data_IF_956268140358
#
_entry.id   IF_956268140358
#
_cell.length_a   1.000
_cell.length_b   1.000
_cell.length_c   1.000
_cell.angle_alpha   90.00
_cell.angle_beta   90.00
_cell.angle_gamma   90.00
#
_symmetry.space_group_name_H-M   'P 1'
#
loop_
_entity.id
_entity.type
_entity.pdbx_description
1 polymer ?
#
# COMPACT_ATOMS: atom_id res chain seq x y z
N UNK A 1 2.25 8.41 -3.74
CA UNK A 1 3.43 7.75 -4.03
C UNK A 1 2.96 7.27 -5.58
N UNK A 2 4.13 7.21 -6.04
CA UNK A 2 3.72 6.83 -7.94
C UNK A 2 4.04 4.59 -7.86
N UNK A 3 3.46 4.47 -9.05
CA UNK A 3 3.53 3.16 -8.83
C UNK A 3 5.37 2.26 -8.77
N UNK A 4 6.35 2.97 -9.08
CA UNK A 4 7.15 3.08 -9.18
C UNK A 4 8.02 2.84 -7.61
N UNK A 5 7.27 3.90 -6.67
CA UNK A 5 7.82 4.33 -5.38
C UNK A 5 6.92 2.92 -4.88
N UNK A 6 5.73 2.61 -4.57
CA UNK A 6 5.69 1.08 -4.51
C UNK A 6 6.29 0.26 -4.77
N UNK A 7 6.74 -0.08 -6.28
CA UNK A 7 7.49 -1.08 -6.73
C UNK A 7 8.94 -1.40 -6.32
N UNK A 8 9.31 -0.15 -5.72
CA UNK A 8 11.53 0.05 -5.10
C UNK A 8 10.65 -0.17 -3.99
N UNK A 9 9.96 0.37 -2.97
CA UNK A 9 9.74 -0.04 -1.79
C UNK A 9 9.38 -1.97 -1.67
N UNK A 10 8.90 -2.20 -2.31
CA UNK A 10 8.27 -3.93 -2.63
C UNK A 10 9.97 -4.38 -2.61
N UNK A 11 10.39 -3.61 -3.79
CA UNK A 11 12.16 -4.59 -3.84
C UNK A 11 12.90 -4.36 -2.68
N UNK A 12 13.11 -3.17 -2.28
CA UNK A 12 13.72 -2.97 -0.33
C UNK A 12 13.31 -4.04 0.65
N UNK A 13 12.29 -4.48 0.59
CA UNK A 13 11.50 -5.34 1.43
C UNK A 13 11.44 -6.48 1.05
N UNK A 14 12.17 -7.29 0.28
CA UNK A 14 12.72 -8.95 -0.22
C UNK A 14 14.00 -9.13 0.57
N UNK A 15 14.54 -8.01 0.96
CA UNK A 15 16.28 -8.46 1.33
C UNK A 15 16.50 -10.11 2.02
N UNK A 16 15.32 -10.13 3.18
CA UNK A 16 15.51 -11.15 4.42
C UNK A 16 14.51 -12.49 3.66
N UNK A 17 13.99 -12.36 2.50
CA UNK A 17 12.90 -13.46 2.67
C UNK A 17 13.67 -14.59 1.49
N UNK A 18 13.34 -15.33 2.53
CA UNK A 18 13.51 -17.30 2.10
C UNK A 18 12.31 -17.98 1.38
N UNK A 19 12.74 -18.09 0.30
CA UNK A 19 12.04 -18.78 -1.26
C UNK A 19 12.22 -19.97 -0.77
N UNK A 20 10.97 -20.69 -0.99
CA UNK A 20 10.96 -22.82 -1.19
C UNK A 20 9.95 -22.67 -1.97
N UNK A 21 10.48 -23.37 -3.38
CA UNK A 21 10.05 -23.61 -4.55
C UNK A 21 8.58 -25.28 -4.01
N UNK A 22 7.12 -25.63 -3.70
CA UNK A 22 6.27 -26.17 -3.84
C UNK A 22 6.76 -26.84 -5.22
N UNK A 23 6.32 -26.34 -5.87
CA UNK A 23 6.68 -27.03 -7.66
C UNK A 23 6.91 -26.06 -9.25
N UNK A 24 6.72 -25.41 -9.70
CA UNK A 24 6.98 -25.11 -10.60
C UNK A 24 6.37 -23.17 -10.52
N UNK A 25 5.23 -23.26 -9.96
CA UNK A 25 4.30 -22.25 -10.16
C UNK A 25 4.26 -21.92 -8.40
N UNK A 26 4.01 -22.62 -7.61
CA UNK A 26 3.65 -22.16 -6.46
C UNK A 26 4.96 -22.09 -5.51
N UNK A 27 5.10 -21.08 -4.98
CA UNK A 27 5.91 -20.93 -3.63
C UNK A 27 5.48 -20.98 -2.75
N UNK A 28 6.62 -21.08 -1.42
CA UNK A 28 6.42 -20.43 -0.29
C UNK A 28 7.39 -19.73 0.15
N UNK A 29 7.44 -18.65 0.33
CA UNK A 29 8.22 -17.55 0.83
C UNK A 29 7.57 -17.55 2.76
N UNK A 30 8.92 -17.28 3.45
CA UNK A 30 8.87 -16.95 4.60
C UNK A 30 9.82 -15.81 4.72
N UNK A 31 9.12 -14.90 6.02
CA UNK A 31 10.04 -14.10 6.57
C UNK A 31 9.59 -14.16 8.38
N UNK A 32 10.80 -14.44 8.67
CA UNK A 32 10.46 -15.30 10.02
C UNK A 32 9.68 -16.19 10.38
N UNK A 33 9.20 -15.83 11.49
CA UNK A 33 7.80 -17.10 11.55
C UNK A 33 6.94 -17.00 10.32
N UNK A 34 6.43 -16.14 10.31
CA UNK A 34 5.42 -15.57 8.51
C UNK A 34 5.80 -16.60 7.66
N UNK A 35 4.65 -17.43 7.36
CA UNK A 35 4.88 -17.93 5.36
C UNK A 35 3.83 -17.50 4.68
N UNK A 36 4.03 -17.44 3.71
CA UNK A 36 3.44 -16.74 2.67
C UNK A 36 3.23 -17.83 1.38
N UNK A 37 2.03 -17.95 0.67
CA UNK A 37 2.45 -18.80 -0.68
C UNK A 37 2.18 -17.64 -1.56
N UNK A 38 2.88 -17.42 -2.73
CA UNK A 38 2.96 -16.99 -4.10
C UNK A 38 2.22 -18.22 -5.10
N UNK A 39 1.39 -17.83 -5.78
CA UNK A 39 0.81 -18.31 -7.09
C UNK A 39 1.50 -17.53 -8.31
N UNK A 40 2.30 -18.00 -9.13
CA UNK A 40 2.56 -16.77 -10.66
C UNK A 40 1.16 -17.08 -11.01
N UNK A 41 0.98 -18.04 -11.51
CA UNK A 41 -0.35 -18.23 -12.28
C UNK A 41 -1.36 -17.62 -12.39
N UNK A 42 -1.90 -17.67 -10.56
CA UNK A 42 -3.22 -16.94 -10.37
C UNK A 42 -2.73 -15.36 -10.37
N UNK A 43 -0.92 -14.90 -10.07
CA UNK A 43 -0.40 -13.56 -9.96
C UNK A 43 -0.98 -13.14 -8.58
N UNK A 44 -1.06 -14.28 -7.51
CA UNK A 44 -1.47 -13.81 -6.13
C UNK A 44 -0.67 -14.10 -4.82
N UNK A 45 -0.51 -13.87 -3.65
CA UNK A 45 -0.07 -13.81 -2.80
C UNK A 45 -1.37 -14.19 -1.03
N UNK A 46 -1.04 -14.90 -0.51
CA UNK A 46 -1.66 -15.16 0.52
C UNK A 46 -1.74 -13.83 1.57
N UNK A 47 -0.74 -12.59 1.51
CA UNK A 47 -0.64 -11.45 1.76
C UNK A 47 -1.76 -10.52 1.44
N UNK A 48 -2.46 -10.55 0.43
CA UNK A 48 -3.46 -10.20 -0.13
C UNK A 48 -2.77 -9.02 -1.11
N UNK A 49 -1.90 -8.55 -0.86
CA UNK A 49 -1.29 -7.34 -1.41
C UNK A 49 -0.91 -7.38 -3.12
N UNK A 50 -0.27 -8.52 -3.52
CA UNK A 50 -0.71 -8.70 -4.75
C UNK A 50 -2.05 -8.21 -6.13
N UNK A 51 -2.92 -9.43 -5.62
CA UNK A 51 -4.34 -9.34 -5.84
C UNK A 51 -4.84 -7.56 -5.43
N UNK A 52 -4.72 -7.09 -4.41
CA UNK A 52 -5.44 -5.63 -4.15
C UNK A 52 -4.76 -4.95 -4.73
N UNK A 53 -3.14 -4.76 -4.75
CA UNK A 53 -2.75 -3.23 -5.73
C UNK A 53 -2.38 -3.82 -6.98
N UNK A 54 -2.42 -4.82 -7.66
CA UNK A 54 -2.61 -5.33 -9.26
C UNK A 54 -1.22 -5.19 -9.56
N UNK A 55 -0.12 -4.89 -8.25
CA UNK A 55 1.10 -4.56 -8.08
C UNK A 55 2.33 -6.01 -7.47
N UNK A 56 3.33 -7.00 -8.18
CA UNK A 56 4.05 -7.81 -6.95
C UNK A 56 4.01 -7.40 -5.88
N UNK A 57 3.61 -7.90 -5.01
CA UNK A 57 4.28 -7.68 -3.65
C UNK A 57 5.76 -8.21 -3.12
N UNK A 58 6.29 -7.60 -2.21
CA UNK A 58 7.53 -8.08 -2.02
C UNK A 58 7.74 -9.66 -1.92
N UNK A 59 6.82 -10.82 -1.44
CA UNK A 59 7.24 -12.01 -1.35
C UNK A 59 7.31 -12.05 -2.69
N UNK A 60 6.08 -11.77 -3.77
CA UNK A 60 6.10 -12.02 -5.37
C UNK A 60 7.57 -11.43 -6.12
N UNK A 61 8.09 -10.62 -5.92
CA UNK A 61 9.64 -10.08 -6.30
C UNK A 61 10.09 -10.97 -5.68
N UNK A 62 10.13 -11.79 -4.77
CA UNK A 62 11.30 -12.51 -4.28
C UNK A 62 11.60 -14.07 -5.00
N UNK A 63 10.02 -14.15 -4.80
CA UNK A 63 9.56 -15.55 -5.80
C UNK A 63 10.48 -15.24 -7.79
N UNK A 64 9.53 -14.67 -8.06
CA UNK A 64 10.27 -13.45 -9.36
C UNK A 64 11.89 -13.34 -9.72
N UNK A 65 12.59 -13.04 -8.98
CA UNK A 65 13.60 -12.93 -8.81
C UNK A 65 14.79 -14.40 -8.69
N UNK A 66 14.01 -15.43 -8.34
CA UNK A 66 14.88 -16.96 -7.87
C UNK A 66 14.37 -17.77 -9.19
N UNK A 67 13.06 -17.27 -9.86
CA UNK A 67 12.84 -17.50 -10.94
C UNK A 67 13.18 -17.25 -12.32
N UNK A 68 14.10 -15.98 -12.35
CA UNK A 68 14.63 -15.06 -12.99
C UNK A 68 13.39 -14.58 -14.06
N UNK A 69 12.40 -14.30 -13.53
CA UNK A 69 11.39 -13.78 -13.94
C UNK A 69 11.24 -11.97 -13.48
N UNK A 70 11.01 -11.14 -15.05
CA UNK A 70 10.65 -9.83 -14.35
C UNK A 70 9.44 -9.69 -13.81
N UNK A 71 9.82 -8.81 -12.76
CA UNK A 71 8.29 -8.32 -11.78
C UNK A 71 7.47 -7.52 -12.86
N UNK A 72 7.85 -7.01 -13.61
CA UNK A 72 7.46 -5.90 -14.63
C UNK A 72 5.97 -6.66 -15.53
N UNK A 73 6.47 -7.46 -16.01
CA UNK A 73 5.68 -8.50 -16.81
C UNK A 73 4.37 -9.09 -15.97
N UNK A 74 4.49 -8.67 -14.64
CA UNK A 74 3.25 -8.93 -13.66
C UNK A 74 2.38 -8.38 -13.09
N UNK A 75 2.63 -6.42 -13.19
CA UNK A 75 1.94 -5.68 -13.15
C UNK A 75 0.43 -5.69 -14.02
N UNK A 76 -0.40 -4.82 -13.09
CA UNK A 76 -1.67 -4.98 -14.41
C UNK A 76 -1.39 -3.46 -15.06
N UNK A 77 -1.80 -3.81 -16.43
CA UNK A 77 -1.77 -3.04 -17.73
C UNK A 77 -2.09 -1.25 -17.26
N UNK A 78 -3.01 -1.62 -15.97
CA UNK A 78 -3.68 -0.43 -15.70
C UNK A 78 -2.72 0.67 -15.13
N UNK A 79 -1.13 0.17 -14.61
CA UNK A 79 -0.28 0.53 -14.66
C UNK A 79 0.64 1.60 -15.50
N UNK A 80 0.58 0.82 -17.11
CA UNK A 80 1.26 1.77 -18.06
C UNK A 80 0.93 2.92 -18.44
N UNK A 81 1.95 3.46 -19.04
CA UNK A 81 1.75 4.90 -19.62
C UNK A 81 0.72 4.42 -20.70
N UNK A 82 0.55 3.90 -21.86
CA UNK A 82 -0.44 3.35 -23.27
C UNK A 82 -2.22 3.48 -22.52
N UNK A 83 -2.14 3.24 -21.11
CA UNK A 83 -3.23 2.68 -20.55
C UNK A 83 -3.63 4.12 -19.53
N UNK A 84 -2.73 5.09 -18.92
CA UNK A 84 -2.69 6.00 -18.68
C UNK A 84 -3.04 7.19 -19.80
N UNK A 85 -2.46 6.94 -20.62
CA UNK A 85 -3.12 8.04 -22.26
C UNK A 85 -4.49 7.88 -22.57
N UNK A 86 -4.44 6.11 -22.88
CA UNK A 86 -5.63 6.17 -23.37
C UNK A 86 -7.28 6.78 -22.07
N UNK A 87 -6.87 7.09 -20.95
CA UNK A 87 -8.10 7.02 -19.88
C UNK A 87 -8.25 8.30 -20.37
N UNK A 88 -7.23 9.13 -20.42
CA UNK A 88 -7.28 10.59 -21.19
C UNK A 88 -7.14 11.42 -22.19
N UNK A 89 -7.43 9.80 -23.67
CA UNK A 89 -7.63 10.61 -24.59
C UNK A 89 -8.36 11.38 -24.81
N UNK A 90 -9.52 11.24 -24.60
CA UNK A 90 -10.91 11.89 -24.64
C UNK A 90 -10.99 13.18 -23.97
N UNK A 91 -11.43 14.33 -24.22
CA UNK A 91 -11.77 15.74 -24.09
C UNK A 91 -12.45 15.43 -22.35
N UNK A 92 -11.84 16.35 -21.17
CA UNK A 92 -13.44 16.26 -20.47
C UNK A 92 -13.67 18.00 -21.04
N UNK A 93 -14.41 17.92 -21.03
CA UNK A 93 -15.70 19.65 -21.51
C UNK A 93 -15.75 20.01 -20.21
N UNK A 94 -15.64 21.43 -19.93
CA UNK A 94 -15.97 21.62 -18.56
C UNK A 94 -17.61 21.80 -18.78
N UNK A 95 -18.68 21.69 -17.72
CA UNK A 95 -19.61 21.57 -17.53
C UNK A 95 -20.14 23.16 -17.69
N UNK A 96 -21.26 23.26 -18.53
CA UNK A 96 -21.40 24.43 -18.98
C UNK A 96 -22.45 25.19 -17.45
N UNK A 97 -22.80 26.62 -17.97
CA UNK A 97 -23.52 27.50 -16.84
C UNK A 97 -24.93 26.71 -16.77
N UNK A 98 -25.09 26.47 -15.27
CA UNK A 98 -26.33 25.40 -14.85
C UNK A 98 -27.44 26.36 -15.25
N UNK A 99 -27.62 27.57 -15.78
CA UNK A 99 -29.00 27.70 -16.02
C UNK A 99 -29.24 27.42 -17.80
N UNK A 100 -28.41 26.47 -17.92
CA UNK A 100 -28.71 26.30 -19.65
C UNK A 100 -28.77 24.57 -19.60
N UNK A 101 -28.17 24.18 -18.53
CA UNK A 101 -28.68 22.98 -18.06
C UNK A 101 -30.17 22.32 -18.60
N UNK A 102 -30.31 21.10 -19.62
CA UNK A 102 -31.43 20.47 -19.92
C UNK A 102 -31.90 19.56 -19.22
N UNK A 103 -32.26 20.05 -17.68
CA UNK A 103 -32.61 18.30 -16.96
C UNK A 103 -34.03 17.77 -16.88
N UNK A 104 -33.56 16.28 -17.59
CA UNK A 104 -35.01 15.57 -17.39
C UNK A 104 -35.94 15.78 -16.38
N UNK A 105 -37.48 15.77 -16.69
CA UNK A 105 -37.85 16.07 -15.46
C UNK A 105 -38.30 14.77 -14.12
N UNK A 106 -37.93 13.54 -15.04
CA UNK A 106 -37.81 12.75 -13.81
C UNK A 106 -36.55 12.87 -13.01
N UNK A 107 -35.86 13.21 -13.64
CA UNK A 107 -34.42 13.54 -13.04
C UNK A 107 -34.75 15.27 -11.63
N UNK A 108 -34.96 15.61 -12.23
CA UNK A 108 -35.48 17.20 -11.39
C UNK A 108 -36.62 16.54 -10.29
N UNK A 109 -37.30 15.58 -10.36
CA UNK A 109 -38.13 15.32 -9.31
C UNK A 109 -37.59 13.59 -8.44
N UNK A 110 -36.34 13.38 -8.79
CA UNK A 110 -35.59 12.49 -7.61
C UNK A 110 -34.97 13.06 -7.11
N UNK A 111 -35.60 12.69 -5.52
CA UNK A 111 -35.01 12.85 -4.18
C UNK A 111 -33.81 11.50 -3.98
N UNK A 112 -33.02 11.98 -3.80
CA UNK A 112 -31.48 11.47 -3.66
C UNK A 112 -31.33 11.37 -2.04
N UNK A 113 -31.54 10.25 -1.19
CA UNK A 113 -31.83 10.47 0.30
C UNK A 113 -30.14 10.04 0.33
N UNK A 114 -29.51 10.52 1.81
CA UNK A 114 -27.77 10.41 1.63
C UNK A 114 -28.17 8.42 2.20
N UNK A 115 -27.07 7.87 1.79
CA UNK A 115 -26.99 6.46 1.92
C UNK A 115 -27.62 6.24 3.35
N UNK A 116 -28.24 5.23 3.67
CA UNK A 116 -28.34 4.46 5.29
C UNK A 116 -27.29 4.10 6.12
N UNK A 117 -27.16 5.35 7.01
CA UNK A 117 -25.61 4.81 7.85
C UNK A 117 -26.20 3.61 8.84
N UNK A 118 -25.32 2.36 8.15
CA UNK A 118 -25.69 1.63 9.71
C UNK A 118 -24.77 1.71 10.40
N UNK A 119 -25.22 2.11 11.70
CA UNK A 119 -24.84 2.69 13.35
C UNK A 119 -24.40 1.20 13.33
N UNK A 120 -23.28 0.60 13.23
CA UNK A 120 -22.45 -0.48 14.11
C UNK A 120 -22.67 -0.59 15.43
N UNK A 121 -23.66 -1.84 15.83
CA UNK A 121 -23.78 -2.18 17.18
C UNK A 121 -22.75 -2.11 18.53
N UNK A 122 -21.32 -1.78 17.58
CA UNK A 122 -19.99 -1.72 17.97
C UNK A 122 -19.81 -0.49 18.95
N UNK A 123 -18.93 -0.54 19.84
CA UNK A 123 -18.27 0.29 21.03
C UNK A 123 -17.81 1.70 19.79
N UNK A 124 -18.51 3.02 19.79
CA UNK A 124 -17.84 4.34 18.74
C UNK A 124 -16.25 4.25 19.99
N UNK A 125 -15.26 3.89 18.73
CA UNK A 125 -14.09 3.72 18.70
C UNK A 125 -13.03 4.72 18.86
N UNK A 126 -12.83 5.14 20.01
CA UNK A 126 -12.53 6.28 20.79
C UNK A 126 -11.17 6.85 20.00
N UNK A 127 -11.06 6.01 19.13
CA UNK A 127 -9.59 6.53 18.60
C UNK A 127 -9.78 5.89 16.95
N UNK A 128 -9.07 7.28 16.23
CA UNK A 128 -9.25 7.23 15.18
C UNK A 128 -8.50 5.67 14.09
N UNK A 129 -9.19 4.95 13.25
CA UNK A 129 -8.38 3.95 12.33
C UNK A 129 -7.85 4.55 11.63
N UNK A 130 -5.92 4.18 12.16
CA UNK A 130 -5.00 4.55 10.99
C UNK A 130 -5.18 3.66 9.86
N UNK A 131 -5.06 4.06 9.11
CA UNK A 131 -4.90 3.60 7.47
C UNK A 131 -3.08 3.04 7.32
N UNK A 132 -3.13 1.94 6.34
CA UNK A 132 -1.67 1.59 6.34
C UNK A 132 -0.62 1.98 6.44
N UNK A 133 -0.52 3.66 5.60
CA UNK A 133 0.48 4.21 5.82
C UNK A 133 1.07 5.10 7.03
N UNK A 134 -0.04 5.25 7.77
CA UNK A 134 0.08 5.94 8.97
C UNK A 134 0.94 4.61 10.60
N UNK A 135 0.22 3.33 10.13
CA UNK A 135 0.95 1.81 10.91
C UNK A 135 2.40 2.25 11.03
N UNK A 136 2.80 2.24 10.11
CA UNK A 136 4.49 2.32 9.46
C UNK A 136 5.02 3.32 10.15
N UNK A 137 4.34 4.31 10.43
CA UNK A 137 4.93 5.65 11.00
C UNK A 137 5.31 5.37 12.12
N UNK A 138 5.51 3.94 13.13
CA UNK A 138 6.33 3.54 14.11
C UNK A 138 7.43 3.14 14.18
N UNK A 139 8.34 3.39 12.86
CA UNK A 139 9.48 3.38 13.07
C UNK A 139 10.02 5.03 13.25
N UNK A 140 9.55 5.58 14.36
CA UNK A 140 9.54 6.69 15.57
C UNK A 140 11.04 6.76 15.37
N UNK A 141 12.05 7.24 14.46
CA UNK A 141 13.23 7.57 14.71
C UNK A 141 13.75 7.81 16.30
N UNK A 142 14.53 6.57 16.96
CA UNK A 142 14.95 5.91 18.04
C UNK A 142 15.77 7.45 18.39
N UNK A 143 14.97 8.35 19.37
CA UNK A 143 15.29 9.98 19.60
C UNK A 143 16.65 9.37 20.46
N UNK A 144 17.66 9.82 19.69
CA UNK A 144 19.10 9.65 19.93
C UNK A 144 19.52 11.14 20.97
N UNK A 145 19.94 10.69 22.37
CA UNK A 145 20.21 11.59 23.53
C UNK A 145 21.70 12.31 22.96
N UNK A 146 21.60 13.63 22.49
CA UNK A 146 22.43 14.62 22.46
C UNK A 146 23.63 14.67 23.72
N UNK A 147 23.36 14.24 24.92
CA UNK A 147 24.26 14.59 26.48
C UNK A 147 25.25 13.20 25.91
N UNK A 148 24.20 11.38 26.06
CA UNK A 148 24.88 10.41 26.21
C UNK A 148 24.86 9.89 24.87
N UNK A 149 24.31 10.35 23.76
CA UNK A 149 24.25 9.09 22.72
C UNK A 149 23.78 7.81 22.31
N UNK A 150 22.68 7.69 23.68
CA UNK A 150 22.12 6.43 24.00
C UNK A 150 20.38 6.90 23.03
N UNK A 151 19.90 5.42 22.97
CA UNK A 151 18.24 5.80 21.77
C UNK A 151 17.31 5.32 22.87
N UNK A 152 15.85 5.98 22.80
CA UNK A 152 14.92 5.71 23.49
C UNK A 152 14.96 6.90 24.42
N UNK A 153 15.22 7.99 24.45
CA UNK A 153 15.20 8.96 25.80
C UNK A 153 15.89 10.38 25.47
N UNK A 154 15.70 11.86 25.69
CA UNK A 154 15.95 13.15 24.59
C UNK A 154 16.88 13.67 26.33
N UNK A 155 17.66 14.63 25.54
CA UNK A 155 18.17 15.61 26.90
C UNK A 155 17.68 16.11 27.94
N UNK A 156 16.44 15.83 28.29
CA UNK A 156 15.96 16.97 29.16
C UNK A 156 15.79 15.79 30.20
N UNK A 157 15.36 14.05 29.89
CA UNK A 157 15.23 13.20 30.33
C UNK A 157 16.09 12.51 31.24
N UNK A 158 17.39 13.01 30.45
CA UNK A 158 18.48 12.13 30.37
C UNK A 158 18.94 12.03 31.96
N UNK A 159 19.30 10.53 32.53
CA UNK A 159 19.88 10.64 33.94
C UNK A 159 21.19 10.12 33.29
N UNK A 160 21.71 9.68 32.19
CA UNK A 160 23.17 9.46 32.64
C UNK A 160 23.67 10.59 32.61
N UNK A 161 25.35 10.24 32.76
CA UNK A 161 26.58 11.16 32.76
C UNK A 161 26.84 11.65 31.52
N UNK A 162 27.35 12.90 31.21
CA UNK A 162 28.20 13.11 30.05
C UNK A 162 29.33 11.71 29.54
N UNK A 163 29.01 11.99 28.27
CA UNK A 163 30.09 10.92 28.13
C UNK A 163 30.80 12.12 27.56
N UNK A 164 32.14 12.01 28.49
CA UNK A 164 33.10 12.90 28.40
C UNK A 164 34.08 12.36 27.51
N UNK A 165 34.63 12.69 25.90
CA UNK A 165 35.53 12.07 25.17
C UNK A 165 36.67 12.65 25.63
#
# INVERSE_FOLDING_TARGET
MTYEELTKKNYLLFVDLTVNPKNHIVFEVINGERKNIVDLSARSCTSKRFQMDQIPCAHAIAVFQKSNLDPYDYCSPYYTKETMVAAYKENVYPVGNKDNWQVPENLKSLIVYPPEGRIRVDRPKKRRCKTHWERNRKILKLIQCSKCKQNGHNKRTCKNPTKND
#
